data_IF_046518080675
#
_entry.id   IF_046518080675
#
_cell.length_a   1.000
_cell.length_b   1.000
_cell.length_c   1.000
_cell.angle_alpha   90.00
_cell.angle_beta   90.00
_cell.angle_gamma   90.00
#
_symmetry.space_group_name_H-M   'P 1'
#
loop_
_entity.id
_entity.type
_entity.pdbx_description
1 polymer ?
#
# COMPACT_ATOMS: atom_id res chain seq x y z
N UNK A 1 0.68 7.11 -4.14
CA UNK A 1 1.79 6.70 -5.13
C UNK A 1 1.46 6.35 -6.67
N UNK A 2 1.74 6.14 -7.25
CA UNK A 2 1.76 6.13 -9.01
C UNK A 2 2.85 5.41 -9.44
N UNK A 3 2.48 3.91 -9.64
CA UNK A 3 3.31 2.83 -10.78
C UNK A 3 3.12 3.15 -12.22
N UNK A 4 4.18 3.76 -12.68
CA UNK A 4 4.62 3.13 -14.15
C UNK A 4 5.38 2.54 -14.96
N UNK A 5 5.09 1.83 -16.05
CA UNK A 5 5.70 0.81 -16.44
C UNK A 5 7.44 1.27 -16.99
N UNK A 6 7.58 2.69 -17.49
CA UNK A 6 8.50 3.39 -17.60
C UNK A 6 8.93 4.99 -17.91
N UNK A 7 9.55 5.40 -17.70
CA UNK A 7 9.96 6.99 -17.04
C UNK A 7 9.51 8.04 -18.07
N UNK A 8 9.23 8.11 -19.13
CA UNK A 8 8.47 8.94 -19.83
C UNK A 8 6.93 9.26 -19.43
N UNK A 9 6.61 7.84 -18.84
CA UNK A 9 4.63 8.06 -18.02
C UNK A 9 4.73 8.51 -16.98
N UNK A 10 6.16 8.56 -16.41
CA UNK A 10 6.25 9.11 -14.82
C UNK A 10 6.21 10.52 -15.16
N UNK A 11 6.84 10.62 -15.87
CA UNK A 11 6.96 12.61 -16.40
C UNK A 11 5.90 12.99 -16.52
N UNK A 12 4.81 12.31 -17.74
CA UNK A 12 3.49 12.62 -18.10
C UNK A 12 2.81 12.67 -16.65
N UNK A 13 2.63 12.02 -16.08
CA UNK A 13 1.96 11.97 -14.99
C UNK A 13 2.44 13.12 -13.66
N UNK A 14 3.80 12.90 -13.79
CA UNK A 14 3.92 14.45 -13.31
C UNK A 14 3.58 15.87 -13.08
N UNK A 15 3.68 15.58 -14.72
CA UNK A 15 3.36 17.09 -15.58
C UNK A 15 1.86 17.13 -15.66
N UNK A 16 0.77 16.39 -15.77
CA UNK A 16 -0.73 16.06 -15.16
C UNK A 16 -1.22 16.74 -14.07
N UNK A 17 -0.03 15.93 -12.48
CA UNK A 17 -0.37 16.55 -11.55
C UNK A 17 0.10 18.03 -11.25
N UNK A 18 1.52 18.19 -11.93
CA UNK A 18 1.76 20.02 -11.52
C UNK A 18 0.22 20.55 -12.73
N UNK A 19 -0.55 20.78 -13.53
CA UNK A 19 -1.33 20.79 -14.65
C UNK A 19 -2.66 21.21 -13.77
N UNK A 20 -2.60 20.41 -12.37
CA UNK A 20 -3.56 20.68 -11.83
C UNK A 20 -4.03 22.03 -10.60
N UNK A 21 -4.31 23.01 -10.67
CA UNK A 21 -4.49 24.17 -10.52
C UNK A 21 -5.40 24.92 -9.71
N UNK A 22 -5.28 25.35 -8.74
CA UNK A 22 -6.64 26.45 -8.55
C UNK A 22 -7.02 27.57 -8.83
N UNK A 23 -7.92 28.33 -8.31
CA UNK A 23 -8.52 29.71 -9.18
C UNK A 23 -7.03 30.78 -9.32
N UNK A 24 -5.99 30.88 -8.54
CA UNK A 24 -4.86 31.85 -8.81
C UNK A 24 -3.76 30.99 -9.55
N UNK A 25 -3.93 30.18 -9.95
CA UNK A 25 -3.13 29.19 -10.78
C UNK A 25 -1.90 28.40 -9.79
N UNK A 26 -2.05 28.53 -8.88
CA UNK A 26 -0.99 27.59 -8.13
C UNK A 26 -1.20 25.86 -7.68
N UNK A 27 -0.27 25.18 -8.07
CA UNK A 27 -0.28 23.71 -8.37
C UNK A 27 -1.20 23.31 -6.89
N UNK A 28 -2.54 22.27 -7.32
CA UNK A 28 -2.86 21.86 -6.25
C UNK A 28 -2.40 20.82 -5.24
N UNK A 29 -1.38 20.13 -5.79
CA UNK A 29 -0.89 19.21 -5.57
C UNK A 29 0.72 19.24 -6.18
N UNK A 30 1.81 18.92 -5.32
CA UNK A 30 3.09 18.13 -5.38
C UNK A 30 3.31 16.81 -5.44
N UNK A 31 3.86 16.77 -6.72
CA UNK A 31 4.24 15.58 -7.72
C UNK A 31 6.15 15.56 -7.92
N UNK A 32 6.57 14.39 -7.34
CA UNK A 32 7.90 13.70 -7.75
C UNK A 32 7.98 12.76 -8.39
N UNK A 33 8.83 12.41 -9.48
CA UNK A 33 9.41 11.15 -10.42
C UNK A 33 10.42 10.90 -9.20
N UNK A 34 10.44 9.72 -8.28
CA UNK A 34 11.37 9.07 -7.70
C UNK A 34 12.22 8.05 -8.27
N UNK A 35 13.31 8.09 -8.69
CA UNK A 35 14.36 6.49 -8.96
C UNK A 35 15.65 6.80 -8.63
N UNK A 36 16.60 6.18 -8.48
CA UNK A 36 18.16 6.24 -8.23
C UNK A 36 18.96 7.33 -8.75
N UNK A 37 18.25 8.03 -10.43
CA UNK A 37 19.17 8.73 -10.62
C UNK A 37 18.40 10.62 -10.68
N UNK A 38 16.81 10.70 -10.02
CA UNK A 38 15.84 11.50 -9.39
C UNK A 38 15.49 10.80 -8.00
N UNK A 39 16.90 11.95 -6.92
CA UNK A 39 16.87 11.76 -5.80
C UNK A 39 15.39 11.98 -5.09
N UNK A 40 14.63 11.42 -4.24
CA UNK A 40 13.56 11.93 -3.24
C UNK A 40 13.97 13.29 -3.03
N UNK A 41 13.11 14.17 -3.16
CA UNK A 41 12.88 15.36 -2.27
C UNK A 41 12.83 15.25 -1.25
N UNK A 42 13.77 16.73 -0.76
CA UNK A 42 13.43 16.58 1.00
C UNK A 42 12.12 16.98 1.59
N UNK A 43 11.39 17.56 1.10
CA UNK A 43 10.04 17.66 1.51
C UNK A 43 9.26 16.52 0.93
N UNK A 44 8.23 15.36 1.71
CA UNK A 44 7.41 14.43 1.22
C UNK A 44 6.16 15.39 -0.15
N UNK A 45 6.22 14.45 -0.99
CA UNK A 45 5.22 15.01 -2.05
C UNK A 45 3.99 14.36 -1.77
N UNK A 46 2.83 15.24 -2.31
CA UNK A 46 1.72 14.50 -1.98
C UNK A 46 1.43 13.40 -2.81
N UNK A 47 2.45 13.40 -4.26
CA UNK A 47 2.36 12.08 -5.45
C UNK A 47 3.71 11.95 -5.94
N UNK A 48 4.12 10.43 -4.94
CA UNK A 48 5.13 9.62 -5.49
C UNK A 48 4.50 8.82 -6.85
N UNK A 49 5.83 9.34 -8.30
CA UNK A 49 5.71 8.39 -9.02
C UNK A 49 6.45 7.69 -9.36
N UNK A 50 6.69 6.14 -9.66
CA UNK A 50 8.15 5.63 -9.57
C UNK A 50 7.34 4.53 -11.18
N UNK A 51 9.04 4.12 -11.50
CA UNK A 51 9.14 2.74 -12.11
C UNK A 51 9.10 1.98 -11.16
N UNK A 52 8.08 0.35 -10.84
CA UNK A 52 8.50 -0.44 -10.04
C UNK A 52 10.07 -0.91 -9.97
N UNK A 53 10.64 -1.43 -10.71
CA UNK A 53 12.34 -1.48 -10.41
C UNK A 53 12.90 -0.71 -9.91
N UNK A 54 13.21 0.71 -10.27
CA UNK A 54 13.44 2.34 -9.86
C UNK A 54 13.34 2.66 -8.60
N UNK A 55 11.38 2.55 -8.23
CA UNK A 55 11.56 2.70 -6.62
C UNK A 55 12.34 1.40 -5.77
N UNK A 56 11.96 0.03 -5.81
CA UNK A 56 12.85 -0.69 -5.31
C UNK A 56 14.34 -0.70 -5.11
N UNK A 57 15.05 -0.24 -6.38
CA UNK A 57 16.19 0.01 -6.64
C UNK A 57 16.83 0.95 -5.42
N UNK A 58 16.08 1.65 -4.87
CA UNK A 58 15.81 3.29 -4.52
C UNK A 58 15.44 2.71 -2.69
N UNK A 59 14.54 2.02 -2.86
CA UNK A 59 14.37 1.41 -1.03
C UNK A 59 14.98 0.70 -0.46
N UNK A 60 15.86 0.06 -1.61
CA UNK A 60 16.95 -1.20 -0.80
C UNK A 60 18.15 -0.82 -0.80
N UNK A 61 18.23 0.63 -1.42
CA UNK A 61 20.00 0.96 -1.56
C UNK A 61 19.78 2.67 -1.29
N UNK A 62 19.67 3.30 -1.62
CA UNK A 62 20.26 4.75 -1.37
C UNK A 62 18.89 5.93 -0.31
N UNK A 63 17.79 4.89 -0.16
CA UNK A 63 16.44 5.52 0.38
C UNK A 63 17.24 5.90 1.52
N UNK A 64 17.64 5.53 2.46
CA UNK A 64 17.97 5.53 3.88
C UNK A 64 18.41 6.90 4.21
N UNK A 65 19.43 7.01 3.37
CA UNK A 65 20.24 8.65 3.26
C UNK A 65 19.43 9.44 2.98
N UNK A 66 18.54 9.46 2.25
CA UNK A 66 17.24 10.67 2.23
C UNK A 66 16.09 10.66 3.25
N UNK A 67 16.07 9.75 4.23
CA UNK A 67 15.63 10.14 5.48
C UNK A 67 14.41 8.96 5.62
N UNK A 68 13.78 9.11 7.04
CA UNK A 68 12.81 7.84 7.16
C UNK A 68 11.91 7.62 6.30
N UNK A 69 11.37 8.49 5.63
CA UNK A 69 10.08 8.25 5.16
C UNK A 69 10.38 7.24 3.62
N UNK A 70 11.86 6.87 3.04
CA UNK A 70 12.24 6.43 1.62
C UNK A 70 12.98 5.45 2.59
N UNK A 71 12.77 4.60 3.52
CA UNK A 71 12.84 3.26 3.99
C UNK A 71 11.81 2.55 3.52
N UNK A 72 11.97 0.98 3.31
CA UNK A 72 10.69 0.18 3.26
C UNK A 72 9.56 0.04 4.69
N UNK A 73 10.06 0.63 5.89
CA UNK A 73 8.84 0.92 6.28
C UNK A 73 7.86 2.39 6.32
N UNK A 74 8.81 3.57 6.08
CA UNK A 74 8.81 4.67 6.11
C UNK A 74 7.43 4.45 4.96
N UNK A 75 7.66 4.21 4.06
CA UNK A 75 7.03 3.79 2.96
C UNK A 75 5.35 3.43 2.82
N UNK A 76 5.88 2.33 3.34
CA UNK A 76 4.35 1.55 4.51
C UNK A 76 3.90 2.39 5.13
N UNK A 77 4.18 3.35 5.97
CA UNK A 77 3.87 4.26 7.05
C UNK A 77 2.77 5.08 6.69
N UNK A 78 3.16 6.08 5.36
CA UNK A 78 2.98 6.94 4.75
C UNK A 78 1.95 6.61 3.76
N UNK A 79 2.11 6.07 2.59
CA UNK A 79 1.45 5.73 1.61
C UNK A 79 -0.23 5.01 1.61
N UNK A 80 -1.22 6.25 1.33
CA UNK A 80 -2.38 5.56 1.55
C UNK A 80 -3.31 5.12 0.32
N UNK A 81 -2.51 5.75 -0.99
CA UNK A 81 -2.80 5.28 -2.31
C UNK A 81 -2.09 5.05 -2.76
N UNK A 82 -2.44 3.60 -3.35
CA UNK A 82 -1.54 3.25 -4.39
C UNK A 82 -2.58 2.89 -6.04
N UNK A 83 -1.79 3.20 -7.29
CA UNK A 83 -2.36 3.46 -8.71
C UNK A 83 -1.07 2.48 -8.95
N UNK A 84 -1.34 1.57 -9.94
CA UNK A 84 -0.62 0.77 -11.05
C UNK A 84 -1.06 1.19 -12.33
N UNK A 85 -1.05 2.18 -12.90
CA UNK A 85 -1.11 2.60 -14.39
C UNK A 85 -0.37 1.80 -15.68
N UNK A 86 -1.08 1.29 -16.64
CA UNK A 86 -0.70 0.26 -17.44
C UNK A 86 -0.72 -1.07 -16.93
N UNK A 87 -1.93 -1.64 -15.81
CA UNK A 87 -1.56 -2.54 -15.11
C UNK A 87 -1.01 -3.83 -15.94
N UNK A 88 -2.16 -4.00 -16.65
CA UNK A 88 -1.40 -5.05 -18.03
C UNK A 88 -0.31 -5.39 -18.52
N UNK A 89 0.06 -4.14 -18.76
CA UNK A 89 1.92 -4.14 -19.07
C UNK A 89 2.65 -4.51 -18.17
N UNK A 90 2.16 -4.06 -16.28
CA UNK A 90 3.20 -4.05 -15.60
C UNK A 90 2.88 -5.55 -14.84
N UNK A 91 1.80 -6.65 -15.22
CA UNK A 91 1.44 -7.32 -14.80
C UNK A 91 2.25 -8.96 -15.62
N UNK A 92 2.88 -8.06 -16.61
CA UNK A 92 3.63 -8.92 -18.02
C UNK A 92 4.87 -9.43 -16.80
N UNK A 93 5.59 -10.58 -17.22
CA UNK A 93 6.87 -11.79 -17.05
C UNK A 93 7.96 -10.13 -16.81
N UNK A 94 8.15 -9.05 -17.58
CA UNK A 94 9.38 -8.35 -17.35
C UNK A 94 8.92 -7.73 -15.72
N UNK A 95 7.83 -7.26 -15.43
CA UNK A 95 7.56 -6.31 -14.27
C UNK A 95 6.91 -7.05 -12.94
N UNK A 96 6.33 -8.16 -13.50
CA UNK A 96 5.82 -8.77 -12.23
C UNK A 96 6.27 -8.66 -11.26
N UNK A 97 7.63 -9.23 -10.65
CA UNK A 97 8.72 -9.74 -9.69
C UNK A 97 8.87 -8.11 -8.67
N UNK A 98 9.22 -7.25 -9.41
CA UNK A 98 9.08 -5.51 -8.36
C UNK A 98 8.11 -5.27 -8.07
N UNK A 99 7.28 -5.48 -8.84
CA UNK A 99 5.52 -4.96 -8.64
C UNK A 99 5.03 -5.62 -7.43
N UNK A 100 5.23 -6.64 -7.39
CA UNK A 100 4.69 -7.75 -6.71
C UNK A 100 5.12 -7.57 -5.14
N UNK A 101 6.81 -7.46 -5.02
CA UNK A 101 7.68 -7.23 -3.92
C UNK A 101 7.19 -6.06 -3.42
N UNK A 102 6.63 -4.92 -3.97
CA UNK A 102 6.37 -3.34 -3.66
C UNK A 102 4.61 -3.83 -3.18
N UNK A 103 3.95 -4.87 -3.50
CA UNK A 103 2.28 -4.96 -3.18
C UNK A 103 2.75 -5.75 -1.87
N UNK A 104 3.60 -6.58 -2.10
CA UNK A 104 3.63 -7.69 -0.91
C UNK A 104 4.57 -7.15 -0.08
N UNK A 105 5.38 -6.12 0.71
CA UNK A 105 5.41 -5.21 1.22
C UNK A 105 4.84 -4.38 2.00
N UNK A 106 4.05 -4.08 1.31
CA UNK A 106 3.05 -2.63 1.59
C UNK A 106 1.68 -3.36 1.85
N UNK A 107 1.52 -4.81 1.89
CA UNK A 107 0.85 -5.66 2.50
C UNK A 107 1.18 -5.83 3.97
N UNK A 108 2.44 -6.55 4.07
CA UNK A 108 2.83 -6.45 5.04
C UNK A 108 2.88 -5.19 6.09
N UNK A 109 3.41 -4.08 5.69
CA UNK A 109 2.92 -3.06 6.81
C UNK A 109 1.61 -2.85 6.97
N UNK A 110 0.46 -2.90 6.13
CA UNK A 110 -0.95 -2.86 6.34
C UNK A 110 -1.53 -3.75 8.07
N UNK A 111 -0.97 -5.20 7.51
CA UNK A 111 -1.34 -6.09 8.63
C UNK A 111 -0.58 -5.83 9.99
N UNK A 112 0.96 -5.29 9.79
CA UNK A 112 1.46 -4.81 11.19
C UNK A 112 0.98 -4.15 11.83
N UNK A 113 0.32 -2.57 11.28
CA UNK A 113 -0.69 -2.04 11.45
C UNK A 113 -1.39 -2.15 12.39
N UNK A 114 -2.68 -3.27 12.03
CA UNK A 114 -3.86 -3.82 12.05
C UNK A 114 -3.41 -4.88 13.21
N UNK A 115 -2.72 -5.36 13.58
CA UNK A 115 -1.84 -6.15 14.37
C UNK A 115 -1.91 -4.97 15.48
N UNK A 116 -0.73 -4.46 15.44
CA UNK A 116 -0.57 -3.19 16.50
C UNK A 116 -1.60 -2.62 17.16
N UNK A 117 -2.35 -2.15 16.23
CA UNK A 117 -3.82 -1.42 17.14
C UNK A 117 -5.14 -2.57 17.52
N UNK A 118 -4.95 -3.82 17.22
CA UNK A 118 -5.37 -5.26 18.13
C UNK A 118 -4.72 -5.48 19.26
N UNK A 119 -3.39 -4.89 19.29
CA UNK A 119 -2.26 -5.72 20.65
C UNK A 119 -2.66 -4.74 21.69
N UNK A 120 -2.87 -3.16 20.93
CA UNK A 120 -3.17 -1.79 21.74
C UNK A 120 -4.64 -2.45 22.42
N UNK A 121 -5.69 -2.33 21.27
CA UNK A 121 -6.80 -2.54 21.47
C UNK A 121 -7.71 -3.50 22.75
N UNK A 122 -6.65 -4.56 22.74
CA UNK A 122 -7.48 -5.89 23.21
C UNK A 122 -6.54 -6.22 24.26
N UNK A 123 -5.61 -5.84 24.02
CA UNK A 123 -4.66 -6.07 25.32
C UNK A 123 -3.71 -7.67 25.07
N UNK A 124 -3.45 -7.75 23.85
CA UNK A 124 -3.19 -9.43 23.42
C UNK A 124 -1.63 -8.60 22.65
N UNK A 125 -0.51 -10.19 22.77
CA UNK A 125 0.38 -9.66 22.16
C UNK A 125 0.65 -10.42 20.91
N UNK A 126 2.01 -10.08 20.48
CA UNK A 126 2.18 -11.13 19.20
C UNK A 126 2.11 -12.32 19.34
N UNK A 127 2.68 -13.09 20.29
CA UNK A 127 2.86 -14.61 20.18
C UNK A 127 1.42 -14.81 20.36
N UNK A 128 0.28 -14.44 20.86
CA UNK A 128 -0.85 -14.88 21.28
C UNK A 128 -2.07 -14.78 19.75
N UNK A 129 -1.41 -13.56 19.46
CA UNK A 129 -2.13 -13.79 17.71
C UNK A 129 -1.83 -14.40 17.01
N UNK A 130 -0.89 -14.81 16.59
CA UNK A 130 -0.23 -15.93 15.72
C UNK A 130 -0.64 -17.29 16.41
N UNK A 131 -0.70 -17.60 17.23
CA UNK A 131 -1.11 -19.01 17.70
C UNK A 131 -2.95 -18.89 17.77
N UNK A 132 -3.77 -17.87 16.83
CA UNK A 132 -4.81 -17.91 17.25
C UNK A 132 -5.11 -18.99 15.69
N UNK A 133 -6.75 -19.31 15.55
CA UNK A 133 -6.90 -20.44 14.29
C UNK A 133 -7.17 -19.18 13.21
N UNK A 134 -6.52 -19.43 11.91
CA UNK A 134 -6.37 -19.22 10.87
C UNK A 134 -7.40 -17.98 10.47
N UNK A 135 -8.93 -18.33 10.74
CA UNK A 135 -9.93 -17.57 10.39
C UNK A 135 -9.75 -16.31 11.82
N UNK A 136 -9.01 -16.80 12.81
CA UNK A 136 -9.59 -15.35 13.77
C UNK A 136 -8.36 -14.42 13.29
N UNK A 137 -7.24 -14.86 12.62
CA UNK A 137 -6.48 -13.85 12.24
C UNK A 137 -6.98 -13.49 11.05
N UNK A 138 -7.70 -13.46 10.17
CA UNK A 138 -8.21 -12.89 8.76
C UNK A 138 -9.81 -12.64 9.88
N UNK A 139 -9.95 -12.57 10.41
CA UNK A 139 -11.09 -11.82 10.71
C UNK A 139 -10.46 -10.54 11.26
N UNK A 140 -9.63 -10.23 12.70
CA UNK A 140 -8.54 -9.41 12.97
C UNK A 140 -7.75 -8.34 11.62
N UNK A 141 -7.58 -9.06 10.59
CA UNK A 141 -6.72 -8.18 10.04
C UNK A 141 -7.58 -7.64 8.76
N UNK A 142 -8.60 -8.00 8.51
CA UNK A 142 -9.98 -7.69 7.55
C UNK A 142 -10.50 -6.52 8.36
N UNK A 143 -11.10 -6.65 9.94
CA UNK A 143 -12.27 -5.92 10.11
C UNK A 143 -11.49 -5.32 11.25
N UNK A 144 -10.18 -5.76 12.15
CA UNK A 144 -9.82 -5.17 13.47
C UNK A 144 -10.59 -5.82 14.01
N UNK A 145 -10.80 -5.39 15.56
CA UNK A 145 -10.76 -6.13 16.63
C UNK A 145 -12.36 -6.38 16.77
N UNK A 146 -13.80 -5.30 15.78
CA UNK A 146 -14.72 -5.65 16.00
C UNK A 146 -15.04 -6.96 15.36
N UNK A 147 -14.19 -7.23 14.19
CA UNK A 147 -14.46 -8.77 13.40
C UNK A 147 -13.69 -10.06 14.04
N UNK A 148 -13.19 -8.98 14.68
CA UNK A 148 -11.95 -10.64 15.51
C UNK A 148 -12.88 -11.51 16.82
N UNK A 149 -13.44 -10.20 17.34
CA UNK A 149 -14.80 -10.18 18.94
C UNK A 149 -15.99 -10.97 17.97
N UNK A 150 -16.66 -10.77 16.90
CA UNK A 150 -17.45 -11.30 16.40
C UNK A 150 -17.11 -12.69 15.46
N UNK A 151 -16.14 -12.77 15.43
CA UNK A 151 -15.73 -14.27 14.82
C UNK A 151 -15.44 -15.00 16.02
N UNK A 152 -15.81 -14.86 17.57
CA UNK A 152 -15.62 -15.18 18.57
C UNK A 152 -14.86 -15.21 19.59
N UNK A 153 -13.50 -14.45 18.98
CA UNK A 153 -12.10 -14.36 20.44
C UNK A 153 -12.51 -13.66 21.27
N UNK A 154 -11.84 -13.98 22.46
CA UNK A 154 -12.33 -13.86 24.14
C UNK A 154 -11.47 -12.99 24.43
N UNK A 155 -10.91 -11.88 24.42
CA UNK A 155 -9.60 -11.07 25.08
C UNK A 155 -9.04 -11.44 26.27
N UNK A 156 -7.91 -11.60 26.97
CA UNK A 156 -7.13 -12.61 28.51
C UNK A 156 -8.14 -10.90 29.19
N UNK A 157 -7.97 -9.89 28.84
CA UNK A 157 -9.30 -8.47 29.60
C UNK A 157 -10.33 -8.30 28.96
N UNK A 158 -11.30 -8.39 30.07
CA UNK A 158 -12.82 -7.89 29.44
C UNK A 158 -12.74 -6.72 28.63
N UNK A 159 -13.02 -6.44 27.28
CA UNK A 159 -13.51 -5.05 27.17
C UNK A 159 -14.57 -3.96 27.41
N UNK A 160 -14.42 -3.08 27.87
CA UNK A 160 -15.20 -2.09 28.25
C UNK A 160 -16.83 -2.14 27.36
N UNK A 161 -18.15 -1.73 27.79
CA UNK A 161 -19.00 -2.30 26.85
C UNK A 161 -19.05 -1.28 25.64
N UNK A 162 -18.57 -0.16 26.03
CA UNK A 162 -18.39 1.04 25.27
C UNK A 162 -16.86 1.71 24.74
N UNK A 163 -16.62 0.63 24.59
CA UNK A 163 -14.95 0.81 24.36
C UNK A 163 -15.29 0.75 22.49
N UNK A 164 -14.33 2.01 22.20
CA UNK A 164 -14.42 2.07 20.71
C UNK A 164 -13.12 1.75 19.62
N UNK A 165 -13.07 1.45 18.88
CA UNK A 165 -12.42 0.26 18.18
C UNK A 165 -11.75 1.79 16.99
N UNK A 166 -11.08 1.13 16.02
CA UNK A 166 -10.52 1.78 14.65
C UNK A 166 -9.82 3.49 14.98
N UNK A 167 -9.96 4.37 13.86
CA UNK A 167 -10.65 3.63 12.96
C UNK A 167 -8.68 2.67 11.78
N UNK A 168 -9.72 1.62 11.44
CA UNK A 168 -8.14 1.16 11.18
C UNK A 168 -8.09 1.51 9.46
N UNK A 169 -7.49 2.19 8.75
CA UNK A 169 -7.24 2.82 7.84
C UNK A 169 -6.80 1.40 6.92
N UNK A 170 -7.38 1.51 5.68
CA UNK A 170 -6.93 0.60 4.65
C UNK A 170 -6.09 1.40 3.42
N UNK A 171 -5.17 0.68 3.26
CA UNK A 171 -4.43 1.72 1.65
C UNK A 171 -5.79 0.95 0.41
N UNK A 172 -5.81 2.18 -0.03
CA UNK A 172 -6.70 1.81 -1.84
C UNK A 172 -5.34 0.96 -2.82
N UNK A 173 -6.36 0.46 -3.37
CA UNK A 173 -5.31 -0.13 -4.88
C UNK A 173 -6.11 0.22 -5.86
N UNK A 174 -5.80 1.28 -6.49
CA UNK A 174 -6.21 1.17 -7.98
C UNK A 174 -5.74 0.56 -8.87
N UNK A 175 -6.04 -0.21 -10.02
CA UNK A 175 -5.38 -0.99 -11.23
C UNK A 175 -5.92 -0.24 -12.47
N UNK A 176 -5.36 0.79 -13.12
CA UNK A 176 -5.53 1.00 -14.62
C UNK A 176 -5.05 -0.17 -15.49
N UNK A 177 -6.32 -0.55 -16.55
CA UNK A 177 -5.50 -1.06 -17.43
C UNK A 177 -6.55 -0.73 -19.00
N UNK A 178 -5.91 -0.92 -20.14
CA UNK A 178 -6.54 -1.25 -21.18
C UNK A 178 -7.54 -2.08 -21.44
N UNK A 179 -7.24 -3.07 -21.38
CA UNK A 179 -7.40 -4.20 -21.86
C UNK A 179 -7.09 -5.41 -19.98
N UNK A 180 -8.31 -5.48 -19.66
CA UNK A 180 -7.87 -6.63 -18.72
C UNK A 180 -8.29 -7.92 -19.18
N UNK A 181 -7.86 -8.78 -19.37
CA UNK A 181 -7.83 -9.70 -19.87
C UNK A 181 -8.89 -11.07 -18.94
N UNK A 182 -10.00 -11.47 -19.03
CA UNK A 182 -10.85 -11.98 -18.10
C UNK A 182 -11.44 -13.49 -18.47
N UNK A 183 -10.17 -14.19 -19.27
CA UNK A 183 -10.32 -15.14 -20.06
C UNK A 183 -10.12 -16.85 -19.09
N UNK A 184 -9.04 -16.57 -18.24
CA UNK A 184 -8.56 -17.54 -17.61
C UNK A 184 -8.11 -17.59 -15.83
N UNK A 185 -8.13 -18.36 -15.39
CA UNK A 185 -7.43 -18.73 -13.90
C UNK A 185 -6.27 -18.01 -13.49
N UNK A 186 -5.56 -17.32 -14.88
CA UNK A 186 -3.88 -17.06 -14.39
C UNK A 186 -4.15 -15.58 -15.24
N UNK A 187 -5.07 -15.11 -15.28
CA UNK A 187 -5.12 -13.65 -15.68
C UNK A 187 -4.84 -12.51 -14.93
N UNK A 188 -4.32 -11.47 -15.08
CA UNK A 188 -4.15 -10.34 -14.32
C UNK A 188 -5.57 -9.87 -13.86
N UNK A 189 -6.76 -9.62 -14.34
CA UNK A 189 -7.80 -9.58 -13.90
C UNK A 189 -8.68 -10.28 -12.51
N UNK A 190 -8.33 -11.92 -12.36
CA UNK A 190 -8.31 -12.75 -11.66
C UNK A 190 -7.44 -12.72 -10.74
N UNK A 191 -5.76 -12.54 -11.12
CA UNK A 191 -4.87 -12.48 -10.02
C UNK A 191 -5.30 -11.35 -9.15
N UNK A 192 -5.31 -9.85 -9.69
CA UNK A 192 -6.10 -8.47 -8.95
C UNK A 192 -7.17 -8.96 -8.16
N UNK A 193 -8.59 -9.76 -8.58
CA UNK A 193 -9.61 -9.92 -7.76
C UNK A 193 -9.03 -10.90 -6.89
N UNK A 194 -8.29 -12.02 -6.61
CA UNK A 194 -7.86 -12.57 -5.65
C UNK A 194 -7.02 -12.26 -4.71
N UNK A 195 -6.23 -11.19 -5.28
CA UNK A 195 -5.60 -10.56 -4.18
C UNK A 195 -5.53 -9.37 -3.39
N UNK A 196 -6.61 -8.92 -3.92
CA UNK A 196 -7.54 -7.79 -3.78
C UNK A 196 -9.12 -7.80 -3.45
N UNK A 197 -9.88 -8.31 -3.13
CA UNK A 197 -10.98 -8.24 -3.03
C UNK A 197 -11.98 -7.36 -2.39
N UNK A 198 -12.45 -6.75 -2.94
CA UNK A 198 -13.28 -5.18 -2.42
C UNK A 198 -14.01 -5.89 -1.43
#
# INVERSE_FOLDING_TARGET
MVLCPNGPLCQQVVSAVHGLRDEAGNSLLTAAQVNSSNPPPFDAPDIIVATPAGLMTLLNGPGSAYGRLWTEEGFQAWVKHVVLDEADLMFTHAYSKPVDRILQMLRSGDRRRVEAKLYEELGIDDDLFRHLPRELQVAGWTGGAPALLKAGFRPPNPVAPDAQFGPYWRRQYIFVAATMPSVTFNDVGSQIQYRYPQ
#
